data_IF_224770468128
#
_entry.id   IF_224770468128
#
_cell.length_a   1.000
_cell.length_b   1.000
_cell.length_c   1.000
_cell.angle_alpha   90.00
_cell.angle_beta   90.00
_cell.angle_gamma   90.00
#
_symmetry.space_group_name_H-M   'P 1'
#
loop_
_entity.id
_entity.type
_entity.pdbx_description
1 polymer ?
#
# COMPACT_ATOMS: atom_id res chain seq x y z
N UNK A 1 40.96 -2.56 0.98
CA UNK A 1 40.16 -2.59 2.07
C UNK A 1 39.23 -3.39 1.88
N UNK A 2 38.34 -2.98 0.86
CA UNK A 2 37.33 -3.85 0.40
C UNK A 2 37.30 -4.96 0.03
N UNK A 3 38.80 -5.71 -0.70
CA UNK A 3 39.35 -6.85 -1.36
C UNK A 3 39.00 -7.76 -0.26
N UNK A 4 39.75 -7.23 1.09
CA UNK A 4 39.66 -8.18 2.30
C UNK A 4 38.39 -8.31 2.86
N UNK A 5 37.52 -7.23 3.13
CA UNK A 5 35.99 -7.56 3.89
C UNK A 5 35.69 -8.83 2.39
N UNK A 6 35.15 -8.89 1.38
CA UNK A 6 34.56 -9.52 -0.03
C UNK A 6 35.28 -11.09 0.51
N UNK A 7 36.70 -11.49 0.87
CA UNK A 7 36.79 -12.35 0.93
C UNK A 7 36.15 -13.21 2.85
N UNK A 8 35.71 -12.19 3.37
CA UNK A 8 35.27 -12.71 5.28
C UNK A 8 33.57 -13.25 4.79
N UNK A 9 33.29 -12.47 4.12
CA UNK A 9 31.60 -12.50 3.64
C UNK A 9 31.61 -13.81 2.94
N UNK A 10 32.49 -14.66 1.98
CA UNK A 10 32.30 -15.87 1.27
C UNK A 10 32.41 -16.74 1.51
N UNK A 11 32.69 -17.00 3.28
CA UNK A 11 32.37 -18.17 4.48
C UNK A 11 31.35 -17.91 5.05
N UNK A 12 30.33 -16.92 5.19
CA UNK A 12 28.89 -16.98 6.05
C UNK A 12 27.87 -17.27 5.07
N UNK A 13 27.97 -17.14 3.93
CA UNK A 13 26.93 -17.32 2.23
C UNK A 13 26.67 -19.60 2.83
N UNK A 14 26.87 -20.07 3.26
CA UNK A 14 26.39 -21.46 3.99
C UNK A 14 25.16 -22.04 3.99
N UNK A 15 24.43 -20.62 4.76
CA UNK A 15 23.36 -20.78 5.23
C UNK A 15 22.04 -20.55 4.32
N UNK A 16 22.38 -20.16 3.41
CA UNK A 16 21.14 -20.60 1.74
C UNK A 16 19.91 -20.08 2.49
N UNK A 17 19.65 -19.51 3.36
CA UNK A 17 17.93 -18.90 3.64
C UNK A 17 17.09 -18.06 2.47
N UNK A 18 16.56 -18.47 1.67
CA UNK A 18 15.69 -17.47 0.53
C UNK A 18 14.89 -16.71 1.12
N UNK A 19 15.56 -15.25 1.16
CA UNK A 19 14.42 -13.94 1.69
C UNK A 19 13.98 -13.58 0.36
N UNK A 20 12.49 -14.33 0.06
CA UNK A 20 11.71 -13.63 -1.29
C UNK A 20 10.72 -12.63 -0.44
N UNK A 21 10.61 -12.72 0.67
CA UNK A 21 9.72 -11.21 1.00
C UNK A 21 10.16 -9.91 1.60
N UNK A 22 9.73 -8.84 0.64
CA UNK A 22 10.25 -7.77 1.42
C UNK A 22 9.19 -7.01 2.19
N UNK A 23 7.84 -7.28 2.12
CA UNK A 23 6.63 -7.03 3.41
C UNK A 23 6.45 -8.24 3.92
N UNK A 24 5.65 -8.02 4.99
CA UNK A 24 4.95 -9.11 5.72
C UNK A 24 3.39 -8.02 6.01
N UNK A 25 2.22 -8.99 5.79
CA UNK A 25 1.22 -8.54 5.78
C UNK A 25 0.26 -9.56 6.80
N UNK A 26 -0.30 -8.86 7.85
CA UNK A 26 -1.39 -10.45 8.67
C UNK A 26 -2.50 -9.36 8.75
N UNK A 27 -3.83 -9.79 8.27
CA UNK A 27 -4.71 -9.36 8.86
C UNK A 27 -4.85 -9.89 10.51
N UNK A 28 -5.52 -8.72 11.21
CA UNK A 28 -5.80 -9.11 12.62
C UNK A 28 -6.80 -9.53 13.23
N UNK A 29 -7.81 -8.20 12.44
CA UNK A 29 -9.00 -8.77 13.09
C UNK A 29 -9.66 -7.71 11.72
N UNK A 30 -11.07 -7.94 11.55
CA UNK A 30 -11.78 -6.62 10.83
C UNK A 30 -13.24 -6.72 11.46
N UNK A 31 -13.97 -5.84 10.84
CA UNK A 31 -15.34 -5.24 11.70
C UNK A 31 -16.38 -4.93 11.30
N UNK A 32 -17.38 -5.64 11.00
CA UNK A 32 -18.86 -5.23 10.26
C UNK A 32 -19.50 -5.23 11.35
N UNK A 33 -20.01 -3.98 11.93
CA UNK A 33 -20.99 -4.41 12.59
C UNK A 33 -22.62 -5.21 12.30
N UNK A 34 -22.59 -5.63 13.35
CA UNK A 34 -23.37 -7.05 13.41
C UNK A 34 -22.90 -8.05 13.37
N UNK A 35 -21.76 -8.55 13.02
CA UNK A 35 -21.10 -9.54 12.59
C UNK A 35 -21.50 -10.22 11.51
N UNK A 36 -22.74 -9.61 10.41
CA UNK A 36 -22.96 -10.68 9.73
C UNK A 36 -22.09 -9.88 8.28
N UNK A 37 -22.91 -10.55 7.11
CA UNK A 37 -22.10 -10.32 5.44
C UNK A 37 -22.46 -8.75 5.39
N UNK A 38 -21.22 -8.29 5.09
CA UNK A 38 -21.05 -6.80 4.58
C UNK A 38 -21.87 -6.25 3.14
N UNK A 39 -22.33 -7.45 2.57
CA UNK A 39 -23.56 -6.95 1.68
C UNK A 39 -24.94 -6.27 2.59
N UNK A 40 -25.00 -7.02 3.07
CA UNK A 40 -26.49 -7.08 3.91
C UNK A 40 -26.34 -5.84 4.91
N UNK A 41 -25.44 -5.46 5.25
CA UNK A 41 -25.02 -4.62 6.35
C UNK A 41 -25.12 -3.18 5.64
N UNK A 42 -24.44 -3.05 4.23
CA UNK A 42 -24.25 -1.98 4.07
C UNK A 42 -25.79 -1.72 2.62
N UNK A 43 -26.41 -3.03 2.44
CA UNK A 43 -27.63 -2.46 1.89
C UNK A 43 -28.75 -1.76 2.74
N UNK A 44 -28.97 -2.36 4.06
CA UNK A 44 -29.62 -1.69 5.77
C UNK A 44 -29.35 -0.50 5.61
N UNK A 45 -27.82 0.10 5.75
CA UNK A 45 -27.48 1.59 5.70
C UNK A 45 -27.88 2.15 4.81
N UNK A 46 -27.86 1.71 3.05
CA UNK A 46 -28.22 2.24 2.19
C UNK A 46 -29.93 2.68 2.38
N UNK A 47 -30.53 1.63 2.58
CA UNK A 47 -32.04 1.54 2.58
C UNK A 47 -32.21 3.06 3.51
N UNK A 48 -31.81 3.38 4.41
CA UNK A 48 -31.94 4.62 5.49
C UNK A 48 -31.71 5.61 4.62
N UNK A 49 -30.87 5.82 3.65
CA UNK A 49 -30.65 7.13 2.98
C UNK A 49 -32.02 7.21 1.41
N UNK A 50 -32.86 6.24 1.59
CA UNK A 50 -33.61 5.94 0.83
C UNK A 50 -33.54 5.06 -0.61
N UNK A 51 -32.72 4.22 -0.49
CA UNK A 51 -32.56 3.30 -1.45
C UNK A 51 -33.89 2.30 -2.03
N UNK A 52 -34.61 2.04 -3.31
CA UNK A 52 -35.78 1.21 -3.30
C UNK A 52 -36.14 0.42 -2.68
N UNK A 53 -36.81 0.13 -1.79
CA UNK A 53 -36.84 -1.40 -1.10
C UNK A 53 -37.07 -2.59 -1.98
N UNK A 54 -37.64 -2.71 -3.07
CA UNK A 54 -37.74 -3.64 -3.78
C UNK A 54 -36.13 -3.86 -4.82
N UNK A 55 -35.01 -3.81 -4.47
CA UNK A 55 -33.83 -3.33 -5.06
C UNK A 55 -33.29 -4.66 -3.89
N UNK A 56 -32.14 -5.52 -4.79
CA UNK A 56 -31.55 -6.66 -4.17
C UNK A 56 -30.36 -6.11 -3.14
N UNK A 57 -30.00 -6.37 -1.88
CA UNK A 57 -28.81 -6.17 -1.52
C UNK A 57 -27.67 -6.19 -2.45
N UNK A 58 -27.06 -7.34 -3.17
CA UNK A 58 -26.25 -6.72 -4.02
C UNK A 58 -25.92 -5.96 -4.73
N UNK A 59 -26.80 -5.63 -5.41
CA UNK A 59 -27.54 -5.02 -6.40
C UNK A 59 -27.03 -3.31 -5.93
N UNK A 60 -27.57 -2.98 -4.47
CA UNK A 60 -27.39 -1.91 -3.76
C UNK A 60 -26.12 -2.01 -3.72
N UNK A 61 -25.25 -2.87 -2.89
CA UNK A 61 -23.37 -2.94 -3.21
C UNK A 61 -22.89 -2.52 -4.43
N UNK A 62 -23.46 -3.01 -5.49
CA UNK A 62 -22.53 -2.77 -6.63
C UNK A 62 -23.21 -1.18 -7.06
N UNK A 63 -24.31 -0.89 -6.79
CA UNK A 63 -24.42 0.38 -7.43
C UNK A 63 -23.40 1.22 -6.11
N UNK A 64 -23.41 1.17 -4.98
CA UNK A 64 -22.83 2.10 -3.88
C UNK A 64 -21.28 1.77 -4.84
N UNK A 65 -20.60 0.81 -4.63
CA UNK A 65 -19.37 0.92 -4.92
C UNK A 65 -18.89 1.83 -6.51
N UNK A 66 -20.04 1.09 -7.35
CA UNK A 66 -19.79 1.92 -8.74
C UNK A 66 -19.93 3.40 -8.79
N UNK A 67 -20.95 3.98 -8.06
CA UNK A 67 -21.28 5.28 -8.18
C UNK A 67 -20.49 6.00 -6.96
N UNK A 68 -19.78 5.50 -6.31
CA UNK A 68 -18.31 6.01 -5.54
C UNK A 68 -19.35 6.58 -3.97
N UNK A 69 -20.67 6.06 -3.63
CA UNK A 69 -21.36 6.62 -2.27
C UNK A 69 -20.86 6.04 -1.47
N UNK A 70 -19.48 6.15 -1.42
CA UNK A 70 -18.58 5.04 -0.70
C UNK A 70 -18.86 5.28 1.21
N UNK A 71 -19.55 6.68 1.70
CA UNK A 71 -19.41 7.02 2.63
C UNK A 71 -20.11 5.44 3.72
N UNK A 72 -20.68 4.78 3.50
CA UNK A 72 -21.33 3.14 3.95
C UNK A 72 -20.43 2.75 4.20
N UNK A 73 -19.20 2.69 2.98
CA UNK A 73 -18.12 1.63 3.64
C UNK A 73 -17.44 2.16 4.18
N UNK A 74 -17.14 3.47 5.41
CA UNK A 74 -16.52 3.23 6.52
C UNK A 74 -16.56 2.59 7.39
N UNK A 75 -17.68 1.80 7.93
CA UNK A 75 -18.34 1.68 8.76
C UNK A 75 -17.74 -0.30 9.23
N UNK A 76 -17.06 -0.35 7.73
CA UNK A 76 -16.42 -1.48 7.68
C UNK A 76 -14.98 -0.93 8.22
N UNK A 77 -14.47 -2.08 9.25
CA UNK A 77 -12.89 -1.75 9.68
C UNK A 77 -12.06 -2.75 9.68
N UNK A 78 -10.71 -2.37 9.17
CA UNK A 78 -9.61 -3.82 9.19
C UNK A 78 -8.65 -3.26 9.76
N UNK A 79 -8.07 -4.11 10.90
CA UNK A 79 -6.70 -3.77 11.34
C UNK A 79 -5.10 -4.87 11.03
N UNK A 80 -4.22 -4.18 10.38
CA UNK A 80 -3.52 -5.31 9.43
C UNK A 80 -2.46 -4.79 10.82
N UNK A 81 -1.20 -6.38 10.91
CA UNK A 81 -0.04 -6.41 11.49
C UNK A 81 1.14 -6.51 10.16
N UNK A 82 2.08 -5.18 10.37
CA UNK A 82 2.78 -4.98 8.49
C UNK A 82 3.95 -4.69 8.74
N UNK A 83 4.94 -5.73 8.72
CA UNK A 83 6.30 -5.55 8.80
C UNK A 83 7.02 -5.22 7.51
N UNK A 84 7.82 -4.20 6.81
CA UNK A 84 8.54 -3.12 5.97
C UNK A 84 9.74 -2.23 6.40
N UNK A 85 10.58 -1.74 5.25
CA UNK A 85 11.12 -0.59 5.46
C UNK A 85 10.95 0.34 6.26
N UNK A 86 11.69 0.54 6.84
CA UNK A 86 11.75 2.23 7.18
C UNK A 86 11.42 3.23 5.88
N UNK A 87 12.22 2.83 4.82
CA UNK A 87 12.11 3.57 3.44
C UNK A 87 10.69 3.79 2.70
N UNK A 88 9.36 3.13 3.17
CA UNK A 88 8.25 3.17 2.81
C UNK A 88 7.18 3.74 3.11
N UNK A 89 7.40 3.75 4.97
CA UNK A 89 7.19 4.07 5.64
C UNK A 89 6.21 5.69 5.11
N UNK A 90 7.12 6.82 4.90
CA UNK A 90 6.81 8.02 4.86
C UNK A 90 5.55 8.32 3.88
N UNK A 91 6.27 7.46 2.49
CA UNK A 91 5.07 6.81 1.48
C UNK A 91 3.52 6.08 2.30
N UNK A 92 3.67 5.28 3.16
CA UNK A 92 2.65 4.61 3.86
C UNK A 92 2.31 6.04 4.90
N UNK A 93 2.57 6.34 5.40
CA UNK A 93 2.06 7.32 6.32
C UNK A 93 1.18 8.55 5.81
N UNK A 94 1.51 9.17 4.44
CA UNK A 94 0.87 9.89 3.75
C UNK A 94 -0.98 9.35 3.99
N UNK A 95 -1.19 8.45 4.09
CA UNK A 95 -2.29 8.03 3.44
C UNK A 95 -3.29 8.39 5.60
N UNK A 96 -3.51 9.40 5.44
CA UNK A 96 -3.86 10.35 7.01
C UNK A 96 -5.43 9.22 7.38
N UNK A 97 -6.34 9.08 6.32
CA UNK A 97 -7.32 8.50 6.91
C UNK A 97 -7.59 7.05 7.24
N UNK A 98 -6.49 6.73 8.49
CA UNK A 98 -6.41 5.43 9.20
C UNK A 98 -5.45 5.87 10.69
N UNK A 99 -5.70 4.91 11.27
CA UNK A 99 -4.28 4.74 12.69
C UNK A 99 -3.38 4.07 12.44
N UNK A 100 -2.33 4.45 13.35
CA UNK A 100 -1.16 3.53 13.24
C UNK A 100 -0.07 3.55 14.26
N UNK A 101 0.41 2.61 14.81
CA UNK A 101 0.93 2.44 15.68
C UNK A 101 2.15 1.64 15.38
N UNK A 102 3.74 2.08 15.54
CA UNK A 102 4.59 2.02 14.76
C UNK A 102 5.75 1.47 16.32
N UNK A 103 5.98 0.37 15.94
CA UNK A 103 7.77 -0.11 16.34
C UNK A 103 8.57 1.63 16.47
N UNK A 104 8.67 1.75 18.06
CA UNK A 104 10.17 2.96 17.87
C UNK A 104 10.92 2.58 17.98
N UNK A 105 11.82 2.66 17.13
CA UNK A 105 13.35 2.81 17.23
C UNK A 105 13.79 3.18 18.72
N UNK A 106 13.48 4.00 19.63
CA UNK A 106 13.91 4.97 20.62
C UNK A 106 13.95 3.85 21.66
N UNK A 107 12.95 3.14 21.70
CA UNK A 107 12.57 2.07 22.95
C UNK A 107 13.36 0.84 22.57
N UNK A 108 13.03 0.08 21.58
CA UNK A 108 13.67 -1.77 20.73
C UNK A 108 14.57 -1.37 20.73
N UNK A 109 15.58 -2.19 20.83
CA UNK A 109 17.00 -3.16 20.61
C UNK A 109 16.97 -3.54 19.28
N UNK A 110 17.62 -2.84 18.30
CA UNK A 110 17.46 -2.68 16.89
C UNK A 110 18.77 -4.05 16.44
N UNK A 111 19.58 -4.58 17.21
CA UNK A 111 19.97 -5.59 17.07
C UNK A 111 19.44 -6.98 16.32
N UNK A 112 18.48 -7.09 15.93
CA UNK A 112 17.15 -8.09 15.36
C UNK A 112 15.85 -7.57 14.83
N UNK A 113 16.04 -6.54 13.94
CA UNK A 113 15.37 -5.62 13.33
C UNK A 113 15.05 -6.60 11.53
N UNK A 114 16.38 -7.16 11.60
CA UNK A 114 16.53 -7.25 9.97
C UNK A 114 15.96 -6.31 9.00
N UNK A 115 16.62 -6.20 7.74
CA UNK A 115 16.67 -5.53 6.76
C UNK A 115 15.84 -5.65 5.62
N UNK A 116 14.77 -4.90 4.90
CA UNK A 116 14.80 -5.22 3.29
C UNK A 116 15.84 -5.00 2.53
N UNK A 117 16.46 -6.41 1.52
CA UNK A 117 17.52 -5.99 0.91
C UNK A 117 16.36 -5.85 -0.94
N UNK A 118 16.39 -5.20 -2.00
CA UNK A 118 15.57 -5.12 -3.36
C UNK A 118 16.22 -6.78 -3.67
N UNK A 119 15.06 -6.89 -4.42
CA UNK A 119 15.63 -7.88 -5.59
C UNK A 119 16.37 -7.83 -6.83
N UNK A 120 16.94 -6.46 -7.00
CA UNK A 120 17.80 -6.41 -7.68
C UNK A 120 19.16 -6.15 -7.46
N UNK A 121 19.27 -6.49 -5.55
CA UNK A 121 20.62 -6.54 -5.06
C UNK A 121 20.40 -7.53 -4.82
N UNK A 122 19.94 -8.35 -4.57
CA UNK A 122 19.68 -9.92 -3.77
C UNK A 122 20.31 -11.02 -4.76
N UNK A 123 19.86 -10.50 -6.22
CA UNK A 123 19.84 -11.28 -7.38
C UNK A 123 21.66 -11.63 -7.80
N UNK A 124 22.17 -10.70 -7.14
CA UNK A 124 23.89 -10.57 -7.52
C UNK A 124 24.62 -10.27 -6.17
N UNK A 125 24.93 -11.53 -6.11
CA UNK A 125 26.35 -11.88 -5.25
C UNK A 125 27.30 -10.72 -4.37
N UNK A 126 27.64 -10.28 -5.72
CA UNK A 126 28.59 -8.87 -5.68
C UNK A 126 27.67 -8.02 -4.84
N UNK A 127 26.84 -7.84 -5.48
CA UNK A 127 25.56 -6.69 -4.88
C UNK A 127 25.14 -6.85 -3.23
N UNK A 128 24.75 -7.74 -3.18
CA UNK A 128 24.45 -8.74 -1.74
C UNK A 128 25.13 -8.36 -0.43
N UNK A 129 26.40 -8.72 -1.23
CA UNK A 129 27.80 -8.36 -0.73
C UNK A 129 28.49 -6.74 0.15
N UNK A 130 28.61 -6.19 -1.28
CA UNK A 130 28.47 -4.40 -0.85
C UNK A 130 26.95 -4.74 0.69
N UNK A 131 26.27 -4.64 -0.11
CA UNK A 131 24.87 -4.24 1.11
C UNK A 131 25.63 -4.67 2.17
N UNK A 132 25.84 -6.13 2.40
CA UNK A 132 25.56 -6.70 3.94
C UNK A 132 26.79 -5.84 4.58
N UNK A 133 27.68 -5.48 3.84
CA UNK A 133 29.07 -5.39 4.41
C UNK A 133 29.03 -3.35 5.12
N UNK A 134 27.83 -3.03 3.88
CA UNK A 134 27.72 -1.45 4.64
C UNK A 134 26.21 -1.98 6.05
N UNK A 135 25.57 -2.55 5.80
CA UNK A 135 24.53 -2.96 6.81
C UNK A 135 25.46 -2.89 8.24
N UNK A 136 25.97 -4.21 8.01
CA UNK A 136 27.49 -4.73 9.63
C UNK A 136 27.57 -4.09 9.72
N UNK A 137 28.50 -2.62 9.05
CA UNK A 137 29.36 -1.78 9.45
C UNK A 137 28.25 -0.76 10.15
N UNK A 138 27.27 -0.04 9.88
CA UNK A 138 26.44 0.07 10.54
C UNK A 138 25.54 0.14 11.84
N UNK A 139 25.59 -1.07 11.83
CA UNK A 139 25.15 -2.16 13.41
C UNK A 139 25.98 -2.25 14.34
N UNK A 140 27.55 -2.43 13.51
CA UNK A 140 28.38 -2.05 14.92
C UNK A 140 28.73 -0.75 15.09
N UNK A 141 28.89 0.43 14.35
CA UNK A 141 28.53 2.06 14.69
C UNK A 141 27.43 2.08 15.45
N UNK A 142 26.73 1.51 15.46
CA UNK A 142 25.67 1.81 16.17
C UNK A 142 25.74 1.05 17.68
N UNK A 143 26.14 -0.20 17.48
CA UNK A 143 26.58 -0.89 18.78
C UNK A 143 27.78 -0.01 19.65
N UNK A 144 28.22 0.30 19.05
CA UNK A 144 29.81 1.16 19.89
C UNK A 144 29.50 2.05 20.36
N UNK A 145 28.48 3.48 19.68
CA UNK A 145 28.09 4.37 20.28
C UNK A 145 26.78 4.22 21.37
N UNK A 146 26.21 2.85 21.31
CA UNK A 146 25.54 2.65 22.40
C UNK A 146 26.77 2.08 23.71
N UNK A 147 27.73 1.68 23.11
CA UNK A 147 28.69 1.16 24.28
C UNK A 147 29.40 2.45 24.87
N UNK A 148 29.77 3.79 24.21
CA UNK A 148 30.22 5.06 25.22
C UNK A 148 29.00 5.81 25.72
N UNK A 149 28.07 5.05 25.86
CA UNK A 149 26.89 5.78 26.46
C UNK A 149 26.10 6.73 25.73
N UNK A 150 26.02 6.75 25.00
CA UNK A 150 25.21 7.37 23.38
C UNK A 150 23.88 7.20 23.26
N UNK A 151 22.71 7.85 23.77
CA UNK A 151 21.40 7.11 24.00
C UNK A 151 21.42 6.44 22.85
N UNK A 152 19.91 5.64 22.53
CA UNK A 152 19.32 4.81 21.54
C UNK A 152 18.65 6.14 20.41
N UNK A 153 18.00 7.06 20.93
CA UNK A 153 17.53 8.26 20.23
C UNK A 153 18.56 8.73 19.02
N UNK A 154 19.91 9.08 20.03
CA UNK A 154 20.77 9.69 18.97
C UNK A 154 22.04 8.25 18.65
N UNK A 155 22.28 7.42 19.01
CA UNK A 155 23.06 6.18 17.94
C UNK A 155 22.11 6.09 16.51
N UNK A 156 20.92 5.56 16.77
CA UNK A 156 19.45 5.19 15.75
C UNK A 156 20.14 6.08 14.25
N UNK A 157 21.00 7.19 14.13
CA UNK A 157 20.90 8.26 13.18
C UNK A 157 22.12 7.40 12.32
N UNK A 158 22.82 6.51 12.62
CA UNK A 158 23.24 5.86 11.74
C UNK A 158 22.74 4.64 10.55
N UNK A 159 21.77 4.50 11.57
CA UNK A 159 20.59 2.77 11.21
C UNK A 159 20.01 3.38 9.73
N UNK A 160 20.27 2.52 8.58
CA UNK A 160 20.12 2.81 7.31
C UNK A 160 18.68 2.83 7.33
N UNK A 161 17.71 3.30 6.39
CA UNK A 161 16.29 3.53 6.15
C UNK A 161 16.34 1.79 5.61
N UNK A 162 16.58 1.35 5.24
CA UNK A 162 16.49 -0.33 5.11
C UNK A 162 16.27 -1.11 5.93
N UNK A 163 15.91 -0.62 7.20
CA UNK A 163 16.11 -1.14 8.61
C UNK A 163 14.43 -1.66 8.47
N UNK A 164 14.01 -3.03 8.96
CA UNK A 164 12.45 -3.03 9.02
C UNK A 164 11.99 -2.56 9.99
N UNK A 165 10.61 -1.96 10.07
CA UNK A 165 10.01 -1.28 11.32
C UNK A 165 8.44 -2.52 10.93
N UNK A 166 7.90 -2.29 12.19
CA UNK A 166 6.41 -2.89 12.52
C UNK A 166 5.19 -1.84 12.30
N UNK A 167 4.23 -2.21 12.21
CA UNK A 167 3.07 -1.25 12.04
C UNK A 167 1.96 -2.28 12.27
N UNK A 168 0.98 -1.56 13.39
CA UNK A 168 -0.44 -2.14 13.65
C UNK A 168 -1.36 -1.21 12.69
N UNK A 169 -1.69 -1.24 11.77
CA UNK A 169 -2.59 -0.29 11.13
C UNK A 169 -4.09 -0.87 10.79
N UNK A 170 -5.01 0.27 11.44
CA UNK A 170 -5.90 0.27 11.38
C UNK A 170 -6.80 1.56 10.37
N UNK A 171 -8.00 0.98 9.39
CA UNK A 171 -8.66 1.53 8.35
C UNK A 171 -9.75 1.32 7.63
N UNK A 172 -10.63 2.15 7.60
CA UNK A 172 -12.20 1.61 6.96
C UNK A 172 -11.83 1.50 5.62
N UNK A 173 -12.65 0.81 4.96
CA UNK A 173 -13.03 0.17 3.56
C UNK A 173 -12.79 1.30 2.29
N UNK A 174 -13.30 2.37 2.66
CA UNK A 174 -13.47 3.44 1.93
C UNK A 174 -11.92 3.93 1.78
N UNK A 175 -11.43 3.88 2.79
CA UNK A 175 -10.19 4.71 2.56
C UNK A 175 -9.15 3.81 2.56
N UNK A 176 -9.39 2.45 2.47
CA UNK A 176 -8.46 1.30 2.04
C UNK A 176 -8.93 0.84 1.05
N UNK A 177 -9.77 1.33 0.07
CA UNK A 177 -10.46 1.34 -1.59
C UNK A 177 -9.02 2.24 -1.85
N UNK A 178 -9.17 3.76 -1.61
CA UNK A 178 -8.12 4.81 -1.88
C UNK A 178 -6.68 4.36 -2.01
N UNK A 179 -6.26 3.61 -0.22
CA UNK A 179 -5.05 2.95 -0.54
C UNK A 179 -4.26 2.26 -1.97
N UNK A 180 -5.48 1.35 -2.14
CA UNK A 180 -5.37 0.07 -2.97
C UNK A 180 -5.32 0.80 -4.42
N UNK A 181 -6.23 1.70 -4.38
CA UNK A 181 -6.29 2.68 -5.79
C UNK A 181 -4.78 3.14 -6.06
N UNK A 182 -4.26 3.44 -5.16
CA UNK A 182 -3.07 4.40 -5.51
C UNK A 182 -1.52 3.53 -5.31
N UNK A 183 -1.88 2.77 -4.35
CA UNK A 183 -0.64 1.75 -4.43
C UNK A 183 -0.72 0.18 -5.02
N UNK A 184 -1.85 -0.20 -5.56
CA UNK A 184 -1.55 -1.42 -6.24
C UNK A 184 -1.07 -0.81 -8.35
N UNK A 185 -1.11 0.79 -8.43
CA UNK A 185 -0.34 0.98 -9.69
C UNK A 185 1.46 0.72 -9.98
N UNK A 186 1.23 0.52 -11.42
CA UNK A 186 2.47 -0.10 -11.46
C UNK A 186 3.59 1.28 -11.23
N UNK A 187 3.02 2.24 -11.05
CA UNK A 187 4.15 3.56 -10.57
C UNK A 187 4.32 3.42 -9.22
N UNK A 188 3.39 3.13 -8.20
CA UNK A 188 3.97 2.99 -6.87
C UNK A 188 5.11 2.26 -6.35
N UNK A 189 5.93 2.59 -5.36
CA UNK A 189 7.33 1.85 -5.43
C UNK A 189 6.98 0.15 -4.87
N UNK A 190 7.98 -0.63 -5.56
CA UNK A 190 7.69 -2.04 -5.61
C UNK A 190 7.59 -2.48 -4.16
N UNK A 191 8.06 -2.08 -2.89
CA UNK A 191 7.82 -2.90 -1.94
C UNK A 191 6.27 -2.48 -1.69
N UNK A 192 5.78 -1.15 -1.70
CA UNK A 192 4.13 -0.57 -1.47
C UNK A 192 3.69 -0.98 -2.35
N UNK A 193 3.85 -2.07 -3.42
CA UNK A 193 3.04 -2.63 -4.25
C UNK A 193 2.91 -3.79 -3.80
N UNK A 194 3.63 -4.46 -3.54
CA UNK A 194 4.08 -5.75 -2.68
C UNK A 194 3.04 -5.90 -1.12
N UNK A 195 2.83 -4.96 -0.64
CA UNK A 195 2.30 -4.66 0.19
C UNK A 195 0.57 -4.38 0.26
N UNK A 196 0.31 -3.53 -0.81
CA UNK A 196 -0.84 -3.30 -1.30
C UNK A 196 -2.03 -4.88 -1.80
N UNK A 197 -0.74 -5.91 -2.89
CA UNK A 197 -1.25 -6.94 -3.42
C UNK A 197 -1.36 -7.70 -2.18
N UNK A 198 -0.71 -7.96 -1.12
CA UNK A 198 -1.24 -8.89 -0.03
C UNK A 198 -2.57 -8.27 0.81
N UNK A 199 -2.61 -7.07 0.78
CA UNK A 199 -3.66 -6.32 1.88
C UNK A 199 -5.17 -6.98 0.81
N UNK A 200 -4.92 -6.35 -0.77
CA UNK A 200 -6.15 -6.71 -1.16
C UNK A 200 -6.96 -8.25 -1.42
N UNK A 201 -5.35 -9.56 -1.53
CA UNK A 201 -5.73 -10.35 -1.36
C UNK A 201 -6.60 -10.83 0.30
N UNK A 202 -6.19 -10.17 1.23
CA UNK A 202 -6.43 -10.86 2.54
C UNK A 202 -7.95 -10.30 3.01
N UNK A 203 -8.27 -8.59 1.93
CA UNK A 203 -9.39 -8.18 2.12
C UNK A 203 -10.28 -8.95 1.03
N UNK A 204 -9.92 -9.98 0.09
CA UNK A 204 -11.00 -10.28 -0.56
C UNK A 204 -11.37 -11.69 0.09
N UNK A 205 -10.49 -12.32 1.08
CA UNK A 205 -10.49 -13.37 1.74
C UNK A 205 -12.16 -13.39 2.60
N UNK A 206 -12.15 -11.80 3.11
CA UNK A 206 -12.76 -11.38 4.38
C UNK A 206 -13.81 -10.68 3.99
N UNK A 207 -13.99 -10.44 2.97
CA UNK A 207 -15.37 -9.21 2.17
C UNK A 207 -15.16 -9.23 0.98
N UNK A 208 -14.94 -10.46 0.09
CA UNK A 208 -15.03 -10.58 -1.14
C UNK A 208 -15.79 -9.59 -2.40
N UNK A 209 -16.72 -9.46 -1.53
CA UNK A 209 -18.52 -8.80 -2.48
C UNK A 209 -17.82 -7.24 -3.17
N UNK A 210 -17.07 -6.73 -1.88
CA UNK A 210 -16.33 -5.04 -2.33
C UNK A 210 -15.29 -5.33 -2.93
N UNK A 211 -13.58 -6.36 -2.47
CA UNK A 211 -12.66 -6.13 -2.92
C UNK A 211 -12.47 -7.29 -4.29
N UNK A 212 -13.29 -8.25 -4.35
CA UNK A 212 -13.05 -8.71 -5.91
C UNK A 212 -13.34 -7.49 -7.19
N UNK A 213 -13.95 -6.35 -7.23
CA UNK A 213 -13.86 -5.32 -7.96
C UNK A 213 -12.87 -4.27 -7.64
N UNK A 214 -11.89 -3.99 -7.08
CA UNK A 214 -11.24 -3.14 -6.71
C UNK A 214 -9.46 -3.73 -7.35
N UNK A 215 -9.30 -2.78 -8.19
CA UNK A 215 -7.30 -2.44 -8.33
C UNK A 215 -7.39 -1.17 -8.58
N UNK A 216 -6.07 -0.78 -9.41
CA UNK A 216 -5.81 0.28 -9.34
C UNK A 216 -6.81 1.63 -9.74
N UNK A 217 -6.55 3.04 -9.45
CA UNK A 217 -7.32 3.97 -9.56
C UNK A 217 -8.08 3.79 -11.29
N UNK A 218 -7.11 3.86 -11.98
CA UNK A 218 -7.31 4.11 -13.47
C UNK A 218 -8.41 2.82 -13.93
N UNK A 219 -8.44 1.11 -13.26
CA UNK A 219 -9.44 -0.11 -13.18
C UNK A 219 -10.63 0.57 -12.41
N UNK A 220 -10.71 1.37 -11.21
CA UNK A 220 -11.70 1.37 -10.49
C UNK A 220 -12.51 2.85 -11.21
N UNK A 221 -11.77 3.88 -11.43
CA UNK A 221 -12.96 4.97 -12.66
C UNK A 221 -12.88 4.57 -13.99
N UNK A 222 -12.27 3.22 -14.74
CA UNK A 222 -12.59 3.14 -16.07
C UNK A 222 -12.07 3.96 -17.04
N UNK A 223 -11.41 4.74 -15.96
CA UNK A 223 -10.02 6.24 -17.02
C UNK A 223 -8.97 6.10 -16.23
N UNK A 224 -7.61 6.53 -16.75
CA UNK A 224 -6.18 6.47 -15.80
C UNK A 224 -5.87 7.65 -15.98
N UNK A 225 -5.98 8.81 -14.81
CA UNK A 225 -5.68 9.86 -14.28
C UNK A 225 -4.71 10.37 -14.53
N UNK A 226 -3.20 9.37 -15.42
CA UNK A 226 -2.02 9.72 -14.74
C UNK A 226 -1.58 10.11 -16.38
N UNK A 227 -2.25 10.33 -17.40
CA UNK A 227 -2.22 11.07 -19.02
C UNK A 227 -0.73 10.67 -19.17
N UNK A 228 -0.03 11.12 -19.44
CA UNK A 228 1.36 11.10 -19.76
C UNK A 228 2.17 10.65 -18.91
N UNK A 229 2.28 10.55 -17.69
CA UNK A 229 2.90 9.89 -16.55
C UNK A 229 2.13 8.31 -16.74
N UNK A 230 1.51 7.91 -17.24
CA UNK A 230 1.24 6.67 -17.40
C UNK A 230 2.70 5.68 -17.99
N UNK A 231 3.03 4.54 -17.26
CA UNK A 231 4.26 4.32 -18.03
C UNK A 231 3.89 2.90 -19.01
N UNK A 232 4.79 2.72 -20.12
CA UNK A 232 3.98 1.63 -21.05
C UNK A 232 4.11 0.54 -20.39
N UNK A 233 4.72 -0.13 -19.48
CA UNK A 233 4.49 -1.37 -18.83
C UNK A 233 3.33 -1.30 -17.92
N UNK A 234 2.47 -0.39 -18.30
CA UNK A 234 1.04 -0.41 -17.16
C UNK A 234 0.40 -1.58 -17.52
N UNK A 235 -0.37 -2.24 -16.08
CA UNK A 235 -1.25 -3.79 -16.22
C UNK A 235 -2.33 -3.54 -17.01
N UNK A 236 -2.96 -2.07 -17.36
CA UNK A 236 -4.13 -1.53 -18.26
C UNK A 236 -4.28 -0.92 -19.10
N UNK A 237 -3.16 -1.32 -19.99
CA UNK A 237 -2.91 -0.63 -21.35
C UNK A 237 -4.02 0.04 -21.89
N UNK A 238 -5.36 -0.84 -22.41
CA UNK A 238 -6.86 -0.93 -22.30
C UNK A 238 -7.61 0.37 -22.23
N UNK A 239 -6.84 0.85 -21.12
CA UNK A 239 -8.25 1.89 -20.40
C UNK A 239 -7.86 3.28 -20.86
N UNK A 240 -8.35 4.37 -20.90
CA UNK A 240 -8.26 5.26 -21.36
C UNK A 240 -7.95 6.33 -20.47
N UNK A 241 -7.24 6.98 -21.09
CA UNK A 241 -6.46 8.68 -20.41
C UNK A 241 -7.66 9.07 -20.17
N UNK A 242 -7.69 9.89 -19.30
CA UNK A 242 -8.44 11.29 -18.87
C UNK A 242 -8.53 12.36 -19.66
N UNK A 243 -7.30 12.49 -20.50
CA UNK A 243 -6.54 13.32 -21.62
C UNK A 243 -7.75 13.16 -23.04
N UNK A 244 -7.47 11.80 -23.51
CA UNK A 244 -8.38 11.17 -24.54
C UNK A 244 -9.83 11.36 -24.21
N UNK A 245 -10.61 10.78 -22.86
CA UNK A 245 -11.98 11.19 -22.55
C UNK A 245 -11.97 12.53 -22.46
N UNK A 246 -11.35 13.40 -21.88
CA UNK A 246 -11.57 14.77 -22.10
C UNK A 246 -11.27 15.77 -23.88
N UNK A 247 -11.09 14.82 -24.44
CA UNK A 247 -11.13 15.78 -26.06
C UNK A 247 -11.95 15.01 -26.88
N UNK A 248 -12.79 13.88 -26.13
CA UNK A 248 -13.86 13.81 -27.07
C UNK A 248 -15.11 14.14 -26.54
N UNK A 249 -15.00 14.87 -25.35
CA UNK A 249 -16.59 15.52 -24.93
C UNK A 249 -16.29 17.11 -25.08
N UNK A 250 -14.73 17.45 -25.52
CA UNK A 250 -14.66 18.91 -25.70
C UNK A 250 -14.57 19.34 -27.21
N UNK A 251 -15.26 18.29 -27.98
CA UNK A 251 -15.94 18.11 -29.52
C UNK A 251 -17.42 18.02 -29.45
N UNK A 252 -17.67 17.14 -28.53
CA UNK A 252 -19.39 17.07 -28.29
C UNK A 252 -19.96 18.38 -27.40
N UNK A 253 -18.99 18.80 -26.65
CA UNK A 253 -19.85 19.80 -25.54
C UNK A 253 -19.51 21.37 -25.84
N UNK A 254 -18.91 21.86 -26.80
CA UNK A 254 -19.05 23.04 -27.84
C UNK A 254 -20.39 23.40 -27.81
N UNK A 255 -20.85 22.21 -28.93
CA UNK A 255 -22.55 22.77 -29.19
C UNK A 255 -23.09 22.58 -28.23
N UNK A 256 -23.16 22.03 -26.53
CA UNK A 256 -24.14 22.01 -25.68
C UNK A 256 -23.69 23.19 -25.28
N UNK A 257 -22.74 23.84 -24.60
CA UNK A 257 -22.29 25.07 -23.78
C UNK A 257 -23.36 26.19 -24.74
N UNK A 258 -22.58 26.14 -26.18
CA UNK A 258 -23.15 27.32 -26.93
C UNK A 258 -25.15 27.37 -27.08
N UNK A 259 -25.71 26.17 -26.96
CA UNK A 259 -26.88 25.93 -26.71
C UNK A 259 -27.62 26.30 -25.79
N UNK A 260 -27.26 26.17 -24.28
CA UNK A 260 -27.22 26.62 -23.02
C UNK A 260 -26.91 27.94 -23.17
N UNK A 261 -25.99 28.64 -23.47
CA UNK A 261 -26.05 29.91 -23.39
C UNK A 261 -26.35 30.90 -24.53
N UNK A 262 -27.36 30.10 -25.05
CA UNK A 262 -28.50 30.63 -26.19
C UNK A 262 -29.85 30.91 -25.70
N UNK A 263 -30.41 30.77 -24.20
CA UNK A 263 -31.21 31.21 -23.16
C UNK A 263 -30.93 32.50 -22.35
N UNK A 264 -30.35 34.01 -22.42
CA UNK A 264 -31.10 35.22 -22.02
C UNK A 264 -31.86 35.86 -23.03
#
# INVERSE_FOLDING_TARGET
>A
MIRKVLKKYKKIDKEGKKMKQIVEVKLLDYYVPGGGSATKFIADIARVSGVPEKMKDEQILEMIVENDYSSCLEHIVFTFDIVMSKLIAPEFLEHRIASHTAKSTRFTRNRDVGYVVPPKISDKKEFLQLYQIALDQAIKFYEELRHYGVSREISRYILPISIKTRYIWTINARSLINFLGLRLCCRASPEMQEMARKILKLTREVCPEIFNRIECRGYNLGVCPENENRPRFCYHPEIPSKKEIKKTWKNRGKSILEQKMRFK
#
